data_IF_830482630752
#
_entry.id   IF_830482630752
#
_cell.length_a   1.000
_cell.length_b   1.000
_cell.length_c   1.000
_cell.angle_alpha   90.00
_cell.angle_beta   90.00
_cell.angle_gamma   90.00
#
_symmetry.space_group_name_H-M   'P 1'
#
loop_
_entity.id
_entity.type
_entity.pdbx_description
1 polymer ?
#
# COMPACT_ATOMS: atom_id res chain seq x y z
N UNK A 1 22.57 18.07 8.51
CA UNK A 1 21.24 17.96 9.38
C UNK A 1 21.16 16.82 9.80
N UNK A 2 21.40 16.00 11.05
CA UNK A 2 21.26 15.25 11.89
C UNK A 2 20.25 14.57 12.39
N UNK A 3 19.82 13.82 13.11
CA UNK A 3 18.54 13.22 13.48
C UNK A 3 19.08 13.22 14.92
N UNK A 4 18.49 14.05 15.71
CA UNK A 4 18.37 14.56 17.39
C UNK A 4 17.54 13.44 17.94
N UNK A 5 16.67 13.36 17.84
CA UNK A 5 15.14 12.91 18.74
C UNK A 5 14.52 11.86 17.94
N UNK A 6 14.10 10.61 18.34
CA UNK A 6 13.00 9.93 17.45
C UNK A 6 11.88 9.24 18.72
N UNK A 7 10.56 9.63 18.14
CA UNK A 7 9.49 9.56 18.78
C UNK A 7 8.71 8.08 18.50
N UNK A 8 8.28 7.59 19.36
CA UNK A 8 7.12 6.33 18.72
C UNK A 8 5.40 7.07 19.53
N UNK A 9 4.63 6.78 18.19
CA UNK A 9 3.15 6.42 19.22
C UNK A 9 2.88 5.41 18.34
N UNK A 10 1.78 5.27 19.33
CA UNK A 10 0.61 4.55 18.20
C UNK A 10 -0.66 4.83 18.61
N UNK A 11 -1.66 4.80 17.48
CA UNK A 11 -2.91 5.29 17.03
C UNK A 11 -4.14 4.46 16.87
N UNK A 12 -5.14 4.18 17.10
CA UNK A 12 -6.28 3.20 17.16
C UNK A 12 -7.20 3.94 15.68
N UNK A 13 -7.04 3.33 14.61
CA UNK A 13 -8.08 3.65 13.31
C UNK A 13 -9.01 2.62 13.26
N UNK A 14 -10.84 2.75 14.01
CA UNK A 14 -11.68 1.77 13.80
C UNK A 14 -12.28 1.86 12.66
N UNK A 15 -12.06 0.80 11.92
CA UNK A 15 -13.34 0.58 10.78
C UNK A 15 -14.66 1.15 10.78
N UNK A 16 -14.97 1.76 9.79
CA UNK A 16 -16.23 2.77 9.54
C UNK A 16 -17.07 1.52 8.83
N UNK A 17 -17.91 1.44 9.82
CA UNK A 17 -19.70 0.94 9.16
C UNK A 17 -18.82 -1.36 9.11
N UNK A 18 -17.51 -1.78 10.02
CA UNK A 18 -16.77 -2.58 9.95
C UNK A 18 -17.54 -3.88 9.91
N UNK A 19 -17.17 -4.91 10.24
CA UNK A 19 -15.68 -5.39 9.84
C UNK A 19 -15.22 -4.92 8.33
N UNK A 20 -14.00 -4.94 8.32
CA UNK A 20 -13.65 -5.19 6.58
C UNK A 20 -13.21 -6.64 6.63
N UNK A 21 -14.13 -7.41 5.68
CA UNK A 21 -13.89 -8.97 5.24
C UNK A 21 -13.21 -8.94 4.09
N UNK A 22 -11.60 -9.91 4.55
CA UNK A 22 -11.04 -10.58 3.26
C UNK A 22 -11.08 -12.00 3.28
N UNK A 23 -10.71 -12.90 2.49
CA UNK A 23 -10.67 -14.13 2.34
C UNK A 23 -9.80 -14.84 3.84
N UNK A 24 -9.20 -14.45 4.27
CA UNK A 24 -8.34 -14.82 5.99
C UNK A 24 -8.64 -13.53 6.89
N UNK A 25 -9.47 -12.76 7.27
CA UNK A 25 -9.37 -12.25 8.36
C UNK A 25 -10.82 -11.36 7.85
N UNK A 26 -10.77 -10.93 9.41
CA UNK A 26 -12.03 -9.78 9.59
C UNK A 26 -11.48 -8.40 10.79
N UNK A 27 -11.01 -7.50 9.83
CA UNK A 27 -10.77 -6.16 10.63
C UNK A 27 -11.62 -5.42 11.31
N UNK A 28 -11.86 -5.09 12.57
CA UNK A 28 -12.23 -4.04 13.05
C UNK A 28 -12.33 -2.40 13.57
N UNK A 29 -10.87 -2.77 13.27
CA UNK A 29 -9.83 -1.58 13.85
C UNK A 29 -8.21 -2.02 13.47
N UNK A 30 -7.87 -1.52 13.09
CA UNK A 30 -6.06 -1.28 13.50
C UNK A 30 -5.40 -0.33 14.33
N UNK A 31 -3.77 -0.63 14.88
CA UNK A 31 -3.17 -0.15 15.42
C UNK A 31 -2.43 0.64 14.38
N UNK A 32 -1.73 1.69 13.83
CA UNK A 32 -1.30 2.21 13.44
C UNK A 32 0.48 2.43 14.06
N UNK A 33 1.26 2.97 13.97
CA UNK A 33 2.64 2.89 14.44
C UNK A 33 3.25 4.69 14.06
N UNK A 34 3.34 5.80 14.36
CA UNK A 34 3.96 6.43 14.28
C UNK A 34 5.57 6.82 14.18
N UNK A 35 6.18 7.32 13.60
CA UNK A 35 7.61 7.75 13.94
C UNK A 35 7.56 9.23 13.92
N UNK A 36 8.25 9.91 14.46
CA UNK A 36 8.62 11.56 14.87
C UNK A 36 9.86 11.62 14.99
N UNK A 37 10.56 12.14 13.76
CA UNK A 37 12.15 12.62 13.97
C UNK A 37 12.05 14.19 13.80
N UNK A 38 13.10 14.35 14.91
CA UNK A 38 13.46 15.97 15.01
C UNK A 38 15.30 15.86 15.04
N UNK A 39 15.37 16.94 14.10
CA UNK A 39 17.28 17.12 14.04
C UNK A 39 17.42 17.97 14.66
N UNK A 40 18.66 18.02 14.88
CA UNK A 40 19.43 19.00 15.49
C UNK A 40 19.37 20.17 14.96
N UNK A 41 18.50 20.58 13.98
CA UNK A 41 18.19 22.12 13.40
C UNK A 41 16.61 22.46 14.02
N UNK A 42 15.93 21.59 14.31
CA UNK A 42 14.61 21.37 15.34
C UNK A 42 13.58 21.20 14.29
N UNK A 43 13.60 20.73 13.14
CA UNK A 43 12.83 20.60 12.15
C UNK A 43 12.16 19.28 12.26
N UNK A 44 11.37 18.73 12.20
CA UNK A 44 9.89 17.09 12.03
C UNK A 44 9.96 17.13 11.53
N UNK A 45 10.28 15.33 10.54
CA UNK A 45 9.63 14.36 10.17
C UNK A 45 8.56 13.19 10.88
N UNK A 46 7.66 12.58 9.88
CA UNK A 46 6.77 11.98 10.35
C UNK A 46 6.83 10.97 9.26
N UNK A 47 6.64 9.43 10.11
CA UNK A 47 6.59 8.78 9.24
C UNK A 47 4.99 7.75 9.94
N UNK A 48 4.96 6.36 8.98
CA UNK A 48 3.66 5.92 9.70
C UNK A 48 3.79 4.37 8.96
N UNK A 49 3.29 3.55 9.77
CA UNK A 49 3.32 2.01 9.47
C UNK A 49 2.07 1.64 10.36
N UNK A 50 1.12 0.92 9.39
CA UNK A 50 -0.29 0.17 9.85
C UNK A 50 -0.47 -1.00 9.05
N UNK A 51 0.20 -2.06 9.47
CA UNK A 51 0.32 -3.76 9.18
C UNK A 51 -0.91 -3.67 9.96
N UNK A 52 -2.08 -4.67 8.37
CA UNK A 52 -2.96 -5.39 8.67
C UNK A 52 -3.10 -6.09 9.87
N UNK A 53 -2.00 -6.99 10.06
CA UNK A 53 -1.97 -8.10 10.59
C UNK A 53 -1.14 -9.58 10.58
N UNK A 54 -1.14 -10.90 11.34
CA UNK A 54 0.10 -11.72 10.78
C UNK A 54 -1.33 -12.90 10.12
N UNK A 55 -2.65 -12.67 10.34
CA UNK A 55 -2.92 -13.13 9.04
C UNK A 55 -2.67 -12.61 7.82
N UNK A 56 -2.36 -11.27 7.05
CA UNK A 56 -2.18 -10.97 5.85
C UNK A 56 -0.49 -11.01 5.68
N UNK A 57 0.23 -10.50 6.80
CA UNK A 57 1.66 -10.49 6.22
C UNK A 57 2.39 -10.38 7.75
N UNK A 58 3.36 -11.27 7.38
CA UNK A 58 4.80 -11.23 8.82
C UNK A 58 4.80 -9.94 9.62
N UNK A 59 3.49 -9.26 9.54
CA UNK A 59 4.27 -7.68 10.45
C UNK A 59 2.65 -7.38 11.07
N UNK A 60 2.68 -7.07 12.44
CA UNK A 60 1.94 -6.50 12.98
C UNK A 60 1.94 -5.45 14.12
N UNK A 61 1.12 -4.56 14.43
CA UNK A 61 1.32 -3.17 15.10
C UNK A 61 2.33 -3.47 16.53
N UNK A 62 2.39 -4.65 17.52
CA UNK A 62 3.12 -4.80 18.74
C UNK A 62 4.44 -5.57 17.97
N UNK A 63 4.73 -6.07 16.75
CA UNK A 63 5.84 -6.59 16.36
C UNK A 63 6.66 -5.34 15.78
N UNK A 64 5.65 -4.13 14.92
CA UNK A 64 6.26 -3.35 14.06
C UNK A 64 7.12 -2.03 15.10
N UNK A 65 5.94 -2.09 16.84
CA UNK A 65 6.42 -1.19 17.63
C UNK A 65 8.35 -1.92 18.11
N UNK A 66 7.83 -3.28 18.60
CA UNK A 66 9.41 -3.69 19.15
C UNK A 66 10.24 -3.76 18.07
N UNK A 67 10.14 -3.92 16.72
CA UNK A 67 11.01 -3.85 15.68
C UNK A 67 12.22 -2.35 15.81
N UNK A 68 10.47 -1.11 16.02
CA UNK A 68 11.25 0.29 15.78
C UNK A 68 12.07 0.43 17.60
N UNK A 69 11.65 -0.01 18.57
CA UNK A 69 12.38 -0.18 19.82
C UNK A 69 14.24 -1.05 19.71
N UNK A 70 14.10 -1.65 19.15
CA UNK A 70 15.47 -2.04 18.52
C UNK A 70 16.53 -1.04 17.23
N UNK A 71 16.00 -0.51 16.56
CA UNK A 71 16.17 0.32 15.34
C UNK A 71 16.85 1.69 16.12
N UNK A 72 15.41 2.42 16.80
CA UNK A 72 15.41 3.32 17.37
C UNK A 72 17.16 4.69 18.07
N UNK A 73 17.02 3.48 18.84
CA UNK A 73 18.09 3.93 19.98
C UNK A 73 19.45 4.20 18.83
N UNK A 74 19.71 3.77 17.71
CA UNK A 74 21.19 4.17 16.58
C UNK A 74 20.84 5.03 15.82
N UNK A 75 19.63 5.75 15.45
CA UNK A 75 19.54 6.59 14.59
C UNK A 75 20.10 8.20 15.19
N UNK A 76 19.88 8.81 16.45
CA UNK A 76 20.46 9.80 16.97
C UNK A 76 21.90 9.66 16.77
N UNK A 77 22.37 11.18 15.87
CA UNK A 77 23.62 11.57 15.46
C UNK A 77 23.83 10.92 14.12
N UNK A 78 23.09 10.34 13.51
CA UNK A 78 22.96 10.15 12.09
C UNK A 78 22.14 11.00 11.39
N UNK A 79 23.79 11.05 9.82
CA UNK A 79 22.78 11.94 8.85
C UNK A 79 21.54 11.38 8.30
N UNK A 80 20.17 12.48 8.45
CA UNK A 80 19.09 11.72 8.23
C UNK A 80 19.06 12.10 6.61
N UNK A 81 19.84 11.39 6.06
CA UNK A 81 20.00 10.94 4.23
C UNK A 81 19.47 9.56 4.45
N UNK A 82 18.10 9.22 3.31
CA UNK A 82 17.45 7.93 3.31
C UNK A 82 18.40 6.48 3.45
N UNK A 83 19.37 6.72 2.30
CA UNK A 83 20.18 5.50 2.04
C UNK A 83 21.20 5.34 3.68
N UNK A 84 21.61 6.49 4.16
CA UNK A 84 22.36 6.38 5.31
C UNK A 84 21.53 5.31 6.51
N UNK A 85 20.14 6.25 6.73
CA UNK A 85 19.58 5.38 7.74
C UNK A 85 19.30 4.75 7.58
N UNK A 86 19.03 4.04 6.08
CA UNK A 86 18.75 2.62 5.90
C UNK A 86 19.56 1.81 6.35
N UNK A 87 20.98 1.85 5.68
CA UNK A 87 21.83 1.23 6.48
C UNK A 87 22.21 0.96 7.82
N UNK A 88 21.54 2.31 8.23
CA UNK A 88 22.09 1.89 10.04
C UNK A 88 21.07 1.32 10.56
N UNK A 89 19.77 0.89 9.58
CA UNK A 89 18.89 0.05 10.56
C UNK A 89 18.90 -1.12 10.09
N UNK A 90 19.58 -1.36 9.08
CA UNK A 90 19.96 -2.78 8.49
C UNK A 90 20.88 -3.13 9.58
N UNK A 91 22.22 -2.45 10.05
CA UNK A 91 22.98 -3.13 10.83
C UNK A 91 22.69 -3.59 12.08
N UNK A 92 21.39 -2.86 12.68
CA UNK A 92 20.65 -3.44 13.95
C UNK A 92 19.52 -4.44 14.06
N UNK A 93 19.20 -4.51 12.47
CA UNK A 93 17.73 -5.67 12.44
C UNK A 93 17.60 -5.90 10.78
N UNK A 94 17.86 -7.44 10.93
CA UNK A 94 17.35 -7.71 9.35
C UNK A 94 16.16 -8.23 9.41
N UNK A 95 15.30 -7.73 8.28
CA UNK A 95 14.25 -7.80 7.85
C UNK A 95 13.32 -6.65 8.78
N UNK A 96 12.13 -6.96 8.79
CA UNK A 96 10.83 -5.75 9.48
C UNK A 96 10.36 -4.70 8.56
N UNK A 97 10.61 -5.09 7.69
CA UNK A 97 10.52 -3.71 6.22
C UNK A 97 9.29 -2.74 6.68
N UNK A 98 8.03 -3.33 7.28
CA UNK A 98 7.23 -2.32 7.85
C UNK A 98 7.97 -1.24 8.22
N UNK A 99 8.46 -1.61 10.04
CA UNK A 99 8.83 -1.14 11.35
C UNK A 99 9.79 -0.10 10.35
N UNK A 100 10.85 -0.19 9.15
CA UNK A 100 12.06 0.67 8.64
C UNK A 100 10.76 1.41 7.52
N UNK A 101 10.36 1.20 7.32
CA UNK A 101 9.53 2.15 6.55
C UNK A 101 8.82 3.19 6.62
N UNK A 102 8.55 2.73 8.41
CA UNK A 102 7.88 4.29 9.03
C UNK A 102 8.98 5.19 9.47
N UNK A 103 9.92 5.07 9.68
CA UNK A 103 11.29 5.81 9.63
C UNK A 103 11.65 6.37 8.14
N UNK A 104 11.74 5.35 7.36
CA UNK A 104 11.89 5.97 5.48
C UNK A 104 11.21 6.91 5.36
N UNK A 105 9.69 6.87 5.57
CA UNK A 105 9.38 7.85 5.18
C UNK A 105 9.10 9.31 5.95
N UNK A 106 9.71 8.93 7.31
CA UNK A 106 10.11 10.02 8.38
C UNK A 106 11.07 11.15 7.69
N UNK A 107 12.36 10.54 7.02
CA UNK A 107 13.10 11.12 6.83
C UNK A 107 12.91 11.36 5.76
N UNK A 108 12.27 10.80 4.58
CA UNK A 108 11.44 11.84 3.16
C UNK A 108 11.58 12.84 4.06
N UNK A 109 10.32 12.82 4.61
CA UNK A 109 9.36 14.09 5.35
C UNK A 109 10.70 15.05 6.03
N UNK A 110 11.39 14.83 6.85
CA UNK A 110 12.28 15.60 7.18
C UNK A 110 13.14 15.98 6.27
N UNK A 111 14.00 15.56 4.96
CA UNK A 111 14.46 16.11 4.06
C UNK A 111 13.65 17.01 3.18
N UNK A 112 12.87 16.66 2.90
CA UNK A 112 11.65 17.95 2.11
C UNK A 112 11.76 19.04 2.32
N UNK A 113 11.19 19.02 3.72
CA UNK A 113 10.93 19.67 4.65
C UNK A 113 12.28 20.91 5.11
N UNK A 114 13.57 19.96 4.84
CA UNK A 114 14.80 20.51 5.01
C UNK A 114 15.14 21.52 3.79
N UNK A 115 14.57 21.20 2.49
CA UNK A 115 15.12 21.80 1.30
C UNK A 115 14.20 22.19 0.77
N UNK A 116 12.80 22.97 1.23
CA UNK A 116 11.80 23.29 1.08
C UNK A 116 11.00 22.69 -0.75
N UNK A 117 11.17 21.44 -0.46
CA UNK A 117 10.37 20.61 -1.63
C UNK A 117 9.40 19.81 -1.32
N UNK A 118 8.71 19.21 -2.22
CA UNK A 118 7.93 17.82 -1.76
C UNK A 118 8.66 16.67 -1.94
N UNK A 119 8.10 15.62 -1.22
CA UNK A 119 8.96 14.38 -1.49
C UNK A 119 8.95 13.72 -2.79
N UNK A 120 7.72 13.78 -3.64
CA UNK A 120 8.34 13.36 -4.94
C UNK A 120 9.00 14.18 -6.09
N UNK A 121 9.51 15.41 -5.49
CA UNK A 121 11.36 15.87 -6.02
C UNK A 121 11.92 15.09 -5.85
N UNK A 122 12.51 14.74 -4.68
CA UNK A 122 13.10 13.68 -4.19
C UNK A 122 13.54 12.71 -4.44
N UNK A 123 12.17 12.07 -5.72
CA UNK A 123 11.63 10.59 -5.70
C UNK A 123 12.25 10.55 -7.62
N UNK A 124 12.65 12.29 -8.02
CA UNK A 124 12.70 11.63 -9.42
C UNK A 124 11.88 13.34 -9.91
N UNK A 125 11.03 13.72 -9.15
CA UNK A 125 9.95 14.58 -9.75
C UNK A 125 8.59 14.52 -10.52
N UNK A 126 7.55 14.50 -9.81
CA UNK A 126 6.18 14.02 -9.88
C UNK A 126 5.81 14.44 -11.38
N UNK A 127 4.99 13.39 -12.09
CA UNK A 127 5.04 13.19 -13.72
C UNK A 127 3.33 14.23 -13.92
N UNK A 128 2.48 14.04 -12.57
CA UNK A 128 1.35 14.54 -12.62
C UNK A 128 1.02 15.63 -11.62
N UNK A 129 0.16 15.66 -10.89
CA UNK A 129 -0.82 16.72 -10.01
C UNK A 129 -1.54 15.48 -9.30
N UNK A 130 -2.49 14.57 -10.23
CA UNK A 130 -3.56 13.99 -9.75
C UNK A 130 -3.37 12.40 -10.04
N UNK A 131 -3.64 11.44 -9.04
CA UNK A 131 -2.56 9.92 -9.31
C UNK A 131 -4.44 9.31 -9.46
N UNK A 132 -4.14 8.36 -10.05
CA UNK A 132 -5.68 7.53 -10.08
C UNK A 132 -5.41 6.73 -8.44
N UNK A 133 -6.91 6.66 -8.10
CA UNK A 133 -7.22 5.92 -6.64
C UNK A 133 -8.28 4.36 -7.88
N UNK A 134 -8.32 3.55 -6.54
CA UNK A 134 -9.56 2.82 -7.14
C UNK A 134 -9.73 2.56 -4.95
N UNK A 135 -11.23 1.38 -5.65
CA UNK A 135 -11.36 0.72 -4.39
C UNK A 135 -11.53 -0.34 -4.33
N UNK A 136 -11.44 -1.25 -2.91
CA UNK A 136 -11.29 -2.81 -2.76
C UNK A 136 -12.34 -3.21 -2.06
N UNK A 137 -13.63 -3.89 -2.44
CA UNK A 137 -14.76 -4.00 -1.94
C UNK A 137 -14.62 -5.02 -1.02
N UNK A 138 -15.09 -5.46 0.33
CA UNK A 138 -14.95 -6.63 0.97
C UNK A 138 -16.01 -7.67 0.55
N UNK A 139 -14.93 -8.91 1.16
CA UNK A 139 -15.87 -10.51 0.56
C UNK A 139 -17.16 -9.98 1.04
N UNK A 140 -18.16 -10.31 -0.21
CA UNK A 140 -19.38 -10.13 0.53
C UNK A 140 -20.15 -10.80 -0.86
N UNK A 141 -21.83 -10.67 -0.20
CA UNK A 141 -22.85 -11.23 -1.52
C UNK A 141 -22.52 -10.87 -2.54
N UNK A 142 -22.76 -11.69 -4.24
CA UNK A 142 -22.66 -11.40 -5.24
C UNK A 142 -23.26 -9.74 -5.87
N UNK A 143 -24.70 -10.06 -5.32
CA UNK A 143 -25.63 -8.76 -5.76
C UNK A 143 -25.33 -7.43 -4.72
N UNK A 144 -24.89 -7.69 -3.34
CA UNK A 144 -24.22 -6.15 -3.06
C UNK A 144 -23.20 -5.64 -3.47
N UNK A 145 -21.76 -6.58 -4.00
CA UNK A 145 -20.57 -6.63 -4.64
C UNK A 145 -20.71 -5.69 -5.83
N UNK A 146 -22.10 -6.29 -6.49
CA UNK A 146 -21.88 -5.76 -7.72
C UNK A 146 -23.09 -4.18 -7.92
N UNK A 147 -23.87 -4.63 -7.07
CA UNK A 147 -24.37 -2.77 -6.26
C UNK A 147 -22.90 -1.67 -5.62
N UNK A 148 -22.15 -2.12 -4.97
CA UNK A 148 -21.14 -0.98 -4.78
C UNK A 148 -20.22 -0.95 -5.98
N UNK A 149 -19.81 -1.70 -6.50
CA UNK A 149 -18.87 -1.50 -8.23
C UNK A 149 -19.79 -0.34 -9.49
N UNK A 150 -21.35 -0.80 -9.48
CA UNK A 150 -22.12 -0.01 -9.85
C UNK A 150 -22.10 1.77 -9.25
N UNK A 151 -22.28 1.65 -7.93
CA UNK A 151 -21.96 3.01 -7.45
C UNK A 151 -20.69 3.78 -7.41
N UNK A 152 -18.87 2.53 -7.26
CA UNK A 152 -17.58 3.38 -7.35
C UNK A 152 -17.60 3.70 -8.82
N UNK A 153 -18.40 3.32 -9.65
CA UNK A 153 -18.23 3.56 -11.03
C UNK A 153 -18.69 4.64 -11.14
N UNK A 154 -19.66 5.57 -10.87
CA UNK A 154 -20.66 6.41 -10.84
C UNK A 154 -20.19 7.37 -9.88
N UNK A 155 -19.31 6.88 -8.74
CA UNK A 155 -18.21 8.42 -7.61
C UNK A 155 -17.28 8.41 -8.92
N UNK A 156 -17.08 7.76 -10.58
CA UNK A 156 -15.36 8.17 -10.49
C UNK A 156 -14.43 7.43 -10.77
N UNK A 157 -14.36 6.18 -10.02
CA UNK A 157 -13.37 5.53 -9.77
C UNK A 157 -12.85 4.87 -10.89
N UNK A 158 -11.60 4.61 -11.35
CA UNK A 158 -10.58 4.46 -12.62
C UNK A 158 -10.66 2.91 -12.62
N UNK A 159 -10.67 2.56 -11.36
CA UNK A 159 -10.18 0.77 -11.34
C UNK A 159 -11.32 0.13 -9.74
N UNK A 160 -11.79 -1.19 -10.06
CA UNK A 160 -12.38 -1.69 -9.12
C UNK A 160 -11.51 -2.73 -8.34
N UNK A 161 -11.07 -2.82 -7.08
CA UNK A 161 -10.59 -4.24 -6.87
C UNK A 161 -11.97 -5.30 -6.12
N UNK A 162 -11.81 -6.12 -6.45
CA UNK A 162 -12.46 -6.88 -5.56
C UNK A 162 -11.86 -8.35 -4.57
N UNK A 163 -12.62 -8.57 -3.56
CA UNK A 163 -12.08 -8.81 -2.30
C UNK A 163 -12.94 -10.40 -2.65
N UNK A 164 -12.13 -11.27 -3.08
CA UNK A 164 -12.78 -12.67 -3.40
C UNK A 164 -12.32 -14.01 -2.46
N UNK A 165 -12.53 -15.54 -2.28
CA UNK A 165 -11.71 -16.49 -1.75
C UNK A 165 -12.23 -16.43 -0.89
N UNK A 166 -12.15 -17.73 0.32
CA UNK A 166 -12.62 -18.11 1.31
C UNK A 166 -13.37 -18.82 1.60
N UNK A 167 -13.88 -19.07 0.24
CA UNK A 167 -15.56 -19.40 0.66
C UNK A 167 -15.64 -20.51 -1.34
N UNK A 168 -16.38 -20.95 -1.77
CA UNK A 168 -16.86 -22.05 -2.76
C UNK A 168 -16.50 -21.17 -4.03
N UNK A 169 -15.55 -21.51 -4.62
CA UNK A 169 -15.58 -20.89 -6.14
C UNK A 169 -16.80 -20.32 -7.15
N UNK A 170 -17.24 -21.00 -7.41
CA UNK A 170 -18.80 -20.76 -7.68
C UNK A 170 -19.34 -19.51 -7.08
N UNK A 171 -19.28 -19.43 -5.97
CA UNK A 171 -19.54 -17.85 -5.76
C UNK A 171 -18.75 -16.64 -6.14
N UNK A 172 -17.59 -16.92 -6.30
CA UNK A 172 -16.24 -15.57 -6.83
C UNK A 172 -16.87 -15.95 -7.97
N UNK A 173 -17.17 -16.52 -9.13
CA UNK A 173 -17.66 -16.48 -10.55
C UNK A 173 -18.47 -15.86 -10.64
N UNK A 174 -19.96 -16.51 -9.93
CA UNK A 174 -21.07 -15.52 -9.80
C UNK A 174 -20.89 -14.09 -9.51
N UNK A 175 -19.74 -13.84 -8.56
CA UNK A 175 -19.61 -12.51 -8.19
C UNK A 175 -18.68 -11.63 -9.45
N UNK A 176 -17.86 -12.30 -10.10
CA UNK A 176 -17.11 -11.32 -11.38
C UNK A 176 -17.63 -10.80 -12.18
N UNK A 177 -18.89 -12.35 -12.42
CA UNK A 177 -20.03 -12.10 -13.68
C UNK A 177 -21.21 -10.64 -13.29
N UNK A 178 -21.45 -10.51 -12.08
CA UNK A 178 -22.57 -9.96 -11.76
C UNK A 178 -21.75 -8.21 -11.55
N UNK A 179 -20.37 -8.30 -10.88
CA UNK A 179 -19.71 -7.02 -11.35
C UNK A 179 -19.43 -6.29 -12.72
N UNK A 180 -19.09 -7.54 -13.47
CA UNK A 180 -18.17 -7.08 -14.81
C UNK A 180 -20.02 -7.09 -15.75
N UNK A 181 -21.22 -7.41 -15.24
CA UNK A 181 -22.56 -6.50 -15.76
C UNK A 181 -22.91 -5.33 -15.17
N UNK A 182 -22.48 -5.00 -13.94
CA UNK A 182 -22.48 -3.68 -14.03
C UNK A 182 -21.39 -2.61 -14.62
N UNK A 183 -20.18 -2.79 -14.35
CA UNK A 183 -19.49 -1.87 -15.13
C UNK A 183 -18.77 -2.03 -16.43
N UNK A 184 -18.71 -3.36 -17.21
CA UNK A 184 -18.99 -3.57 -18.21
C UNK A 184 -19.23 -2.47 -19.33
N UNK A 185 -17.80 -1.75 -20.31
CA UNK A 185 -18.25 -1.17 -21.01
C UNK A 185 -18.38 0.22 -20.16
N UNK A 186 -18.54 0.90 -18.58
CA UNK A 186 -17.47 2.18 -18.93
C UNK A 186 -16.46 2.28 -18.78
N UNK A 187 -15.57 1.82 -19.24
CA UNK A 187 -13.94 2.08 -18.86
C UNK A 187 -13.42 2.19 -17.38
N UNK A 188 -14.23 1.30 -16.50
CA UNK A 188 -13.65 0.99 -15.15
C UNK A 188 -12.77 -0.39 -15.35
N UNK A 189 -12.04 -0.36 -14.67
CA UNK A 189 -10.92 -1.59 -14.78
C UNK A 189 -11.36 -2.06 -13.73
N UNK A 190 -11.26 -3.75 -13.92
CA UNK A 190 -11.50 -4.70 -12.86
C UNK A 190 -10.06 -5.40 -12.47
N UNK A 191 -9.79 -5.30 -10.95
CA UNK A 191 -8.93 -6.32 -10.67
C UNK A 191 -10.12 -7.56 -9.26
N UNK A 192 -9.39 -8.77 -9.54
CA UNK A 192 -9.87 -9.88 -9.31
C UNK A 192 -9.03 -10.41 -7.60
N UNK A 193 -8.95 -10.05 -6.71
CA UNK A 193 -7.75 -10.44 -5.97
C UNK A 193 -8.47 -11.33 -4.99
N UNK A 194 -7.72 -12.29 -5.16
CA UNK A 194 -8.08 -13.80 -3.75
C UNK A 194 -7.16 -13.55 -2.70
N UNK A 195 -6.65 -12.81 -1.99
CA UNK A 195 -6.18 -12.45 -1.05
C UNK A 195 -5.14 -13.94 -0.40
N UNK A 196 -4.69 -14.97 -1.29
CA UNK A 196 -4.19 -15.80 -1.06
C UNK A 196 -5.58 -17.01 -0.69
N UNK A 197 -6.45 -16.52 -0.75
CA UNK A 197 -7.38 -17.57 -0.74
C UNK A 197 -8.41 -18.99 -1.35
N UNK A 198 -7.58 -19.11 -2.66
CA UNK A 198 -7.62 -19.86 -3.14
C UNK A 198 -6.95 -21.50 -3.60
N UNK A 199 -7.15 -22.40 -3.78
CA UNK A 199 -5.92 -23.11 -4.68
C UNK A 199 -5.93 -22.95 -5.66
N UNK A 200 -4.86 -23.88 -6.50
CA UNK A 200 -4.37 -23.35 -7.99
C UNK A 200 -5.47 -24.34 -8.98
N UNK A 201 -6.69 -25.22 -8.22
CA UNK A 201 -7.52 -25.71 -9.11
C UNK A 201 -8.68 -24.58 -9.27
N UNK A 202 -8.94 -23.65 -7.88
CA UNK A 202 -9.79 -22.84 -8.11
C UNK A 202 -9.60 -21.73 -9.00
N UNK A 203 -8.42 -21.09 -8.92
CA UNK A 203 -7.76 -20.20 -9.67
C UNK A 203 -8.14 -20.40 -11.44
N UNK A 204 -7.36 -21.60 -11.42
CA UNK A 204 -7.63 -21.95 -12.77
C UNK A 204 -8.60 -22.14 -13.27
N UNK A 205 -9.68 -22.67 -12.50
CA UNK A 205 -11.78 -22.91 -12.92
C UNK A 205 -11.99 -21.04 -12.90
N UNK A 206 -11.70 -20.20 -12.24
CA UNK A 206 -12.13 -19.21 -12.41
C UNK A 206 -11.49 -18.55 -13.63
N UNK A 207 -10.26 -18.50 -13.56
CA UNK A 207 -10.00 -17.54 -14.84
C UNK A 207 -10.00 -18.26 -16.19
N UNK A 208 -10.70 -19.52 -16.47
CA UNK A 208 -11.71 -20.57 -17.02
C UNK A 208 -12.89 -20.02 -17.53
N UNK A 209 -13.91 -20.24 -16.53
CA UNK A 209 -14.79 -19.94 -16.37
C UNK A 209 -15.48 -18.22 -16.71
N UNK A 210 -14.64 -17.49 -16.47
CA UNK A 210 -14.85 -16.06 -16.95
C UNK A 210 -13.62 -15.42 -18.16
N UNK A 211 -13.59 -16.41 -19.50
CA UNK A 211 -12.49 -16.39 -20.27
C UNK A 211 -13.06 -14.52 -21.05
N UNK A 212 -14.32 -13.63 -20.76
CA UNK A 212 -14.20 -12.65 -21.82
C UNK A 212 -14.35 -11.64 -20.90
N UNK A 213 -14.25 -12.01 -19.55
CA UNK A 213 -14.25 -10.11 -18.79
C UNK A 213 -12.69 -10.19 -18.26
N UNK A 214 -12.23 -8.81 -19.27
CA UNK A 214 -11.13 -8.81 -18.76
C UNK A 214 -10.82 -7.94 -17.21
N UNK A 215 -9.83 -8.74 -16.34
CA UNK A 215 -9.38 -8.79 -15.29
C UNK A 215 -8.18 -8.86 -15.07
N UNK A 216 -7.64 -8.58 -13.60
CA UNK A 216 -6.72 -8.84 -13.50
C UNK A 216 -6.43 -9.25 -11.98
N UNK A 217 -5.91 -10.82 -12.10
CA UNK A 217 -5.62 -11.97 -11.29
C UNK A 217 -4.99 -11.42 -9.85
N UNK A 218 -5.26 -10.89 -9.29
CA UNK A 218 -4.43 -10.55 -7.96
C UNK A 218 -4.47 -12.00 -7.02
N UNK A 219 -3.14 -12.34 -6.56
CA UNK A 219 -2.45 -12.79 -5.79
C UNK A 219 -3.51 -14.41 -5.25
N UNK A 220 -3.78 -15.07 -5.93
CA UNK A 220 -5.14 -16.01 -6.40
C UNK A 220 -4.41 -16.99 -5.40
N UNK A 221 -3.47 -17.94 -4.99
CA UNK A 221 -2.69 -18.54 -4.44
C UNK A 221 -1.93 -18.59 -3.00
N UNK A 222 -1.58 -19.29 -2.00
CA UNK A 222 -0.99 -18.78 -1.21
C UNK A 222 0.82 -18.86 -1.34
N UNK A 223 1.68 -19.65 -1.84
CA UNK A 223 2.85 -19.19 -2.72
C UNK A 223 3.34 -19.44 -3.61
N UNK A 224 4.91 -19.18 -4.16
CA UNK A 224 5.09 -18.36 -5.29
C UNK A 224 5.38 -20.17 -5.93
N UNK A 225 5.19 -21.29 -5.37
CA UNK A 225 5.26 -22.23 -6.15
C UNK A 225 3.86 -22.77 -6.63
N UNK A 226 2.81 -21.92 -6.33
CA UNK A 226 1.41 -22.51 -7.04
C UNK A 226 1.31 -21.31 -7.76
N UNK A 227 1.79 -20.35 -7.65
CA UNK A 227 1.98 -19.09 -9.04
C UNK A 227 2.37 -19.99 -10.12
N UNK A 228 3.67 -20.45 -9.64
CA UNK A 228 4.32 -20.99 -11.13
C UNK A 228 4.00 -22.01 -11.77
N UNK A 229 3.05 -22.80 -10.65
CA UNK A 229 2.07 -23.91 -11.34
C UNK A 229 1.37 -23.60 -12.14
N UNK A 230 0.30 -22.77 -11.61
CA UNK A 230 -0.81 -22.54 -12.53
C UNK A 230 -0.92 -20.96 -13.70
N UNK A 231 -0.04 -20.49 -13.88
CA UNK A 231 0.95 -19.40 -14.65
C UNK A 231 0.36 -19.65 -16.11
N UNK A 232 1.03 -21.12 -16.51
CA UNK A 232 1.49 -21.24 -18.11
C UNK A 232 -0.17 -21.57 -18.36
N UNK A 233 -1.06 -21.70 -17.81
CA UNK A 233 -2.71 -21.91 -17.82
C UNK A 233 -3.96 -20.90 -17.36
N UNK A 234 -3.08 -19.73 -17.16
CA UNK A 234 -4.10 -18.89 -16.60
C UNK A 234 -4.23 -18.16 -18.02
N UNK A 235 -5.53 -17.34 -18.19
CA UNK A 235 -5.69 -16.80 -19.48
C UNK A 235 -5.71 -15.27 -19.33
N UNK A 236 -5.79 -14.94 -17.75
CA UNK A 236 -6.18 -13.11 -17.09
C UNK A 236 -4.01 -13.06 -17.13
N UNK A 237 -3.91 -11.69 -16.54
CA UNK A 237 -2.85 -11.19 -16.27
C UNK A 237 -3.24 -11.35 -14.56
N UNK A 238 -1.54 -11.89 -14.30
CA UNK A 238 -1.13 -12.45 -12.38
C UNK A 238 -0.41 -11.24 -12.36
N UNK A 239 -1.36 -11.04 -11.34
CA UNK A 239 -0.11 -9.68 -10.38
C UNK A 239 0.29 -10.34 -8.77
N UNK A 240 0.89 -9.92 -8.56
CA UNK A 240 1.93 -10.66 -7.18
C UNK A 240 1.64 -9.47 -6.04
N UNK A 241 0.36 -9.81 -5.04
CA UNK A 241 0.58 -9.06 -3.34
C UNK A 241 1.85 -9.51 -2.63
N UNK A 242 0.86 -10.72 -1.60
CA UNK A 242 1.45 -10.56 -0.43
C UNK A 242 3.00 -11.47 -0.42
N UNK A 243 3.07 -11.67 -1.76
CA UNK A 243 4.12 -12.92 -2.17
C UNK A 243 5.37 -11.62 -2.27
N UNK A 244 5.16 -10.47 -3.03
CA UNK A 244 6.03 -9.77 -3.13
C UNK A 244 6.47 -9.31 -1.70
N UNK A 245 7.66 -9.62 -0.82
CA UNK A 245 8.10 -9.20 0.69
C UNK A 245 8.83 -8.32 -0.18
N UNK A 246 9.61 -8.28 -0.51
CA UNK A 246 11.17 -7.41 -0.92
C UNK A 246 11.56 -7.31 -1.98
N UNK A 247 12.33 -6.35 -2.22
CA UNK A 247 12.75 -6.09 -4.30
C UNK A 247 13.42 -6.88 -4.45
N UNK A 248 14.05 -7.88 -3.80
CA UNK A 248 14.48 -8.96 -4.62
C UNK A 248 13.88 -10.42 -4.79
N UNK A 249 12.70 -10.89 -4.68
CA UNK A 249 11.67 -11.51 -4.52
C UNK A 249 11.09 -10.46 -6.01
N UNK A 250 10.63 -9.24 -5.79
CA UNK A 250 10.31 -8.54 -7.07
C UNK A 250 11.49 -8.95 -8.45
N UNK A 251 12.26 -8.98 -8.03
CA UNK A 251 13.34 -9.02 -9.17
C UNK A 251 13.14 -10.67 -9.97
N UNK A 252 13.26 -11.18 -8.78
CA UNK A 252 13.22 -12.53 -9.33
C UNK A 252 11.64 -13.06 -10.11
N UNK A 253 10.87 -12.39 -9.64
CA UNK A 253 9.46 -12.84 -10.20
C UNK A 253 9.11 -12.01 -11.67
N UNK A 254 10.08 -10.61 -11.66
CA UNK A 254 9.70 -9.90 -12.96
C UNK A 254 11.24 -10.44 -13.95
N UNK A 255 12.03 -11.21 -13.81
CA UNK A 255 13.19 -11.82 -13.90
C UNK A 255 12.60 -13.12 -14.90
N UNK A 256 11.75 -14.10 -13.88
CA UNK A 256 11.65 -15.24 -14.61
C UNK A 256 10.12 -15.14 -15.80
N UNK A 257 9.11 -13.93 -15.48
CA UNK A 257 8.14 -13.76 -16.35
C UNK A 257 6.73 -14.17 -15.62
N UNK A 258 7.08 -14.34 -14.22
CA UNK A 258 5.90 -15.62 -13.47
C UNK A 258 4.87 -14.32 -13.21
N UNK A 259 5.10 -13.25 -13.44
CA UNK A 259 4.20 -12.00 -13.03
C UNK A 259 3.96 -11.08 -14.11
N UNK A 260 2.41 -10.66 -14.68
CA UNK A 260 2.24 -9.22 -15.32
C UNK A 260 2.36 -7.69 -14.81
N UNK A 261 2.34 -7.81 -13.39
CA UNK A 261 2.29 -6.68 -12.80
C UNK A 261 2.07 -7.59 -11.27
N UNK A 262 1.99 -6.04 -10.14
CA UNK A 262 1.94 -5.98 -9.02
C UNK A 262 1.07 -4.95 -8.09
N UNK A 263 0.17 -5.47 -6.93
CA UNK A 263 -0.09 -5.01 -6.23
C UNK A 263 1.05 -4.97 -5.24
N UNK A 264 1.93 -3.67 -4.94
CA UNK A 264 2.54 -3.26 -4.32
C UNK A 264 2.46 -2.24 -3.09
N UNK A 265 2.81 -2.85 -1.97
CA UNK A 265 2.81 -1.88 -0.83
C UNK A 265 4.21 -0.85 -0.55
N UNK A 266 4.22 0.27 -0.09
CA UNK A 266 4.87 1.36 0.39
C UNK A 266 5.75 0.87 1.55
N UNK A 267 4.91 0.75 2.58
CA UNK A 267 5.12 -0.17 4.00
C UNK A 267 6.00 -1.20 3.51
N UNK A 268 5.18 -2.54 3.74
CA UNK A 268 5.78 -3.71 2.99
C UNK A 268 6.92 -3.88 2.26
N UNK A 269 7.25 -3.02 1.15
CA UNK A 269 8.76 -3.37 0.72
C UNK A 269 10.38 -2.36 1.66
N UNK A 270 9.55 -1.55 2.53
CA UNK A 270 10.73 -1.23 3.62
C UNK A 270 10.65 0.60 2.78
N UNK A 271 9.47 1.39 2.59
CA UNK A 271 9.43 2.75 2.60
C UNK A 271 9.59 2.97 1.18
N UNK A 272 9.83 4.52 0.97
CA UNK A 272 10.15 5.35 -0.12
C UNK A 272 11.40 5.09 -1.10
N UNK A 273 12.96 4.74 -0.16
CA UNK A 273 13.71 4.46 -0.88
C UNK A 273 13.62 3.13 -1.38
N UNK A 274 12.87 2.25 -1.14
CA UNK A 274 13.19 0.95 -1.46
C UNK A 274 11.80 0.84 -2.44
N UNK A 275 11.00 1.56 -2.80
CA UNK A 275 9.56 1.46 -3.13
C UNK A 275 10.10 2.54 -4.60
N UNK A 276 11.34 3.53 -4.68
CA UNK A 276 11.67 4.12 -5.76
C UNK A 276 12.44 3.10 -7.06
N UNK A 277 13.28 2.52 -5.97
CA UNK A 277 13.97 1.23 -6.98
C UNK A 277 13.17 0.30 -7.36
N UNK A 278 11.83 0.00 -6.75
CA UNK A 278 10.77 -0.98 -7.13
C UNK A 278 10.33 -0.57 -8.46
N UNK A 279 9.86 0.74 -8.00
CA UNK A 279 9.45 1.56 -9.38
C UNK A 279 10.52 1.42 -10.78
N UNK A 280 11.08 1.48 -10.64
CA UNK A 280 12.48 1.89 -11.70
C UNK A 280 12.80 0.24 -12.27
N UNK A 281 12.36 -0.80 -11.36
CA UNK A 281 12.60 -2.41 -11.74
C UNK A 281 11.36 -1.94 -12.80
N UNK A 282 10.03 -1.91 -12.41
CA UNK A 282 8.85 -1.94 -12.78
C UNK A 282 8.91 -1.13 -14.37
N UNK A 283 9.32 -0.10 -14.44
CA UNK A 283 9.46 1.04 -15.45
C UNK A 283 10.44 -0.19 -16.21
N UNK A 284 11.57 -0.34 -16.26
CA UNK A 284 12.64 -0.93 -17.01
C UNK A 284 12.38 -2.69 -17.77
N UNK A 285 10.96 -2.58 -17.01
CA UNK A 285 10.32 -4.04 -17.02
C UNK A 285 9.24 -3.84 -17.77
N UNK A 286 8.46 -2.75 -17.79
CA UNK A 286 7.15 -2.19 -18.63
C UNK A 286 6.05 -3.03 -17.79
N UNK A 287 6.40 -3.07 -16.03
CA UNK A 287 5.43 -4.14 -15.69
C UNK A 287 4.25 -2.97 -14.92
N UNK A 288 3.05 -3.03 -14.76
CA UNK A 288 2.27 -2.15 -13.73
C UNK A 288 1.92 -2.87 -12.34
N UNK A 289 1.72 -1.03 -12.06
CA UNK A 289 1.88 -1.43 -10.71
C UNK A 289 0.91 -1.01 -9.47
N UNK A 290 0.78 -1.15 -8.29
CA UNK A 290 0.28 0.17 -7.29
C UNK A 290 1.37 0.76 -6.55
N UNK A 291 0.99 1.46 -5.93
CA UNK A 291 1.03 2.46 -4.84
C UNK A 291 0.70 2.18 -3.63
N UNK A 292 0.26 1.50 -2.95
CA UNK A 292 -0.42 1.09 -2.06
C UNK A 292 0.37 1.29 -0.65
N UNK A 293 -0.60 1.55 0.68
CA UNK A 293 -0.30 0.98 1.77
C UNK A 293 -0.90 0.03 2.14
N UNK A 294 -0.84 -1.17 3.22
CA UNK A 294 -1.72 -1.73 3.71
C UNK A 294 -3.00 -1.06 4.58
N UNK A 295 -2.85 -0.09 5.17
CA UNK A 295 -3.54 0.50 5.75
C UNK A 295 -2.45 1.99 6.21
N UNK A 296 -3.37 3.03 7.67
CA UNK A 296 -2.93 4.28 8.20
C UNK A 296 -3.78 5.38 7.93
N UNK A 297 -3.49 6.80 8.01
CA UNK A 297 -3.58 7.80 8.02
C UNK A 297 -2.94 8.59 6.77
N UNK A 298 -3.38 10.05 7.28
CA UNK A 298 -3.08 10.74 5.78
C UNK A 298 -1.06 10.66 5.77
N UNK A 299 -0.09 10.25 6.44
CA UNK A 299 1.29 10.10 6.57
C UNK A 299 1.74 9.43 5.66
N UNK A 300 0.61 8.17 5.85
CA UNK A 300 1.14 7.14 4.88
C UNK A 300 0.48 7.21 3.16
N UNK A 301 -0.68 7.48 3.88
CA UNK A 301 -1.61 7.84 2.32
C UNK A 301 -0.81 9.12 1.45
N UNK A 302 -0.38 10.23 2.39
CA UNK A 302 0.76 11.02 1.34
C UNK A 302 2.03 10.74 0.84
N UNK A 303 2.67 9.76 1.40
CA UNK A 303 3.71 9.02 1.07
C UNK A 303 3.83 7.85 -0.30
N UNK A 304 2.37 7.35 -0.17
CA UNK A 304 1.89 6.46 -1.63
C UNK A 304 1.53 7.53 -2.84
N UNK A 305 0.76 8.71 -1.75
CA UNK A 305 0.57 9.68 -3.44
C UNK A 305 1.67 10.55 -3.85
N UNK A 306 2.64 10.55 -3.22
CA UNK A 306 4.17 11.33 -3.62
C UNK A 306 4.80 10.62 -4.45
N UNK A 307 4.74 9.22 -4.21
CA UNK A 307 5.93 7.94 -5.22
C UNK A 307 5.10 7.61 -6.42
N UNK A 308 3.59 7.79 -6.56
CA UNK A 308 2.58 7.24 -7.52
C UNK A 308 2.56 8.63 -8.15
N UNK A 309 2.73 9.65 -7.87
CA UNK A 309 3.04 10.65 -8.84
C UNK A 309 4.13 10.59 -9.72
N UNK A 310 5.05 9.72 -9.43
CA UNK A 310 6.54 9.98 -10.04
C UNK A 310 6.57 8.77 -10.85
N UNK A 311 5.85 7.71 -11.01
CA UNK A 311 5.60 6.51 -12.12
C UNK A 311 4.84 7.05 -13.12
N UNK A 312 5.53 6.74 -14.16
CA UNK A 312 4.92 6.57 -15.58
C UNK A 312 3.41 6.38 -15.81
N UNK A 313 2.64 7.23 -16.59
CA UNK A 313 1.01 6.92 -16.55
C UNK A 313 0.24 5.53 -17.02
N UNK A 314 1.03 5.33 -17.61
CA UNK A 314 0.67 3.85 -18.71
C UNK A 314 0.95 2.60 -17.32
N UNK A 315 1.90 2.57 -16.73
CA UNK A 315 2.03 1.95 -15.71
C UNK A 315 1.71 1.52 -14.10
N UNK A 316 1.03 3.10 -13.87
CA UNK A 316 0.43 3.14 -13.09
C UNK A 316 -1.13 2.76 -12.91
N UNK A 317 -1.22 1.33 -11.87
CA UNK A 317 -2.38 0.83 -11.39
C UNK A 317 -3.55 2.01 -10.27
N UNK A 318 -2.49 2.12 -9.69
CA UNK A 318 -3.69 3.06 -9.09
C UNK A 318 -3.02 3.31 -7.33
N UNK A 319 -3.84 4.17 -6.94
CA UNK A 319 -3.00 3.67 -4.97
C UNK A 319 -4.39 3.49 -4.33
N UNK A 320 -4.12 2.23 -3.84
CA UNK A 320 -5.03 2.32 -2.73
C UNK A 320 -5.17 3.28 -1.15
N UNK A 321 -5.84 3.91 -0.69
CA UNK A 321 -5.77 3.89 0.54
C UNK A 321 -7.22 3.60 1.55
N UNK A 322 -6.63 3.82 2.90
CA UNK A 322 -7.58 3.47 4.08
C UNK A 322 -9.09 4.60 4.27
N UNK A 323 -8.60 5.64 3.82
CA UNK A 323 -9.78 6.63 3.82
C UNK A 323 -11.20 6.48 3.43
N UNK A 324 -11.57 5.85 2.42
CA UNK A 324 -12.79 5.57 2.41
C UNK A 324 -13.22 4.50 3.36
N UNK A 325 -12.85 3.69 4.59
CA UNK A 325 -13.23 2.94 5.31
C UNK A 325 -12.56 3.41 7.00
N UNK A 326 -11.76 4.36 7.33
CA UNK A 326 -11.71 5.02 8.65
C UNK A 326 -12.17 6.18 8.45
N UNK A 327 -12.07 7.14 10.20
CA UNK A 327 -12.90 8.37 10.34
C UNK A 327 -11.75 9.08 10.74
N UNK A 328 -11.84 10.39 10.04
CA UNK A 328 -10.86 11.61 10.44
C UNK A 328 -9.53 11.65 10.04
N UNK A 329 -9.04 12.74 10.12
CA UNK A 329 -7.62 13.12 9.05
C UNK A 329 -6.70 13.18 10.75
N UNK A 330 -5.56 13.06 10.18
CA UNK A 330 -4.06 13.66 11.10
C UNK A 330 -4.12 15.36 10.61
N UNK A 331 -4.14 15.66 9.63
CA UNK A 331 -4.34 17.04 8.91
C UNK A 331 -5.89 17.16 8.58
N UNK A 332 -6.25 18.57 9.26
CA UNK A 332 -7.68 18.98 9.18
C UNK A 332 -7.71 19.65 8.01
N UNK A 333 -6.35 20.16 7.22
CA UNK A 333 -6.75 21.55 6.61
C UNK A 333 -5.97 20.50 5.33
N UNK A 334 -4.89 19.67 5.97
CA UNK A 334 -4.25 18.91 4.37
C UNK A 334 -4.42 17.69 4.32
N UNK A 335 -5.17 17.14 4.71
CA UNK A 335 -5.54 15.58 5.10
C UNK A 335 -6.47 15.07 3.94
N UNK A 336 -5.10 13.56 3.37
CA UNK A 336 -5.52 13.07 2.04
C UNK A 336 -7.10 12.57 1.84
N UNK A 337 -7.37 12.63 0.76
CA UNK A 337 -8.83 12.41 0.03
C UNK A 337 -9.04 12.04 -1.21
N UNK A 338 -9.76 11.24 -1.48
CA UNK A 338 -10.08 10.88 -2.96
C UNK A 338 -11.58 11.24 -2.98
N UNK A 339 -11.58 11.89 -4.70
CA UNK A 339 -12.45 12.73 -5.25
C UNK A 339 -12.32 12.53 -6.98
N UNK A 340 -13.08 12.00 -7.06
CA UNK A 340 -13.96 11.25 -8.29
C UNK A 340 -13.04 10.84 -8.81
N UNK A 341 -12.76 9.20 -7.82
CA UNK A 341 -11.52 8.31 -8.12
C UNK A 341 -10.54 8.80 -8.03
N UNK A 342 -9.76 9.92 -7.95
CA UNK A 342 -8.30 10.65 -7.68
C UNK A 342 -8.07 11.13 -6.73
N UNK A 343 -6.66 10.90 -6.32
CA UNK A 343 -5.70 11.65 -5.17
C UNK A 343 -5.32 12.44 -5.67
N UNK A 344 -5.45 13.62 -5.21
CA UNK A 344 -4.60 15.20 -5.41
C UNK A 344 -3.17 14.92 -4.36
N UNK A 345 -2.12 15.28 -5.41
CA UNK A 345 -0.30 15.04 -4.68
C UNK A 345 -0.67 16.24 -3.67
N UNK A 346 0.30 15.80 -2.61
CA UNK A 346 0.34 17.02 -1.99
C UNK A 346 1.95 18.01 -2.50
N UNK A 347 1.64 19.25 -2.46
CA UNK A 347 2.43 20.26 -3.08
C UNK A 347 3.15 21.00 -2.09
N UNK A 348 3.30 20.54 -0.90
CA UNK A 348 3.77 21.34 0.50
C UNK A 348 5.51 20.45 0.57
N UNK A 349 6.00 21.00 1.53
CA UNK A 349 7.34 20.30 1.94
C UNK A 349 7.52 19.66 2.42
N UNK A 350 7.96 18.55 2.02
CA UNK A 350 8.17 17.47 2.81
C UNK A 350 6.77 16.38 2.05
N UNK A 351 5.93 15.69 2.62
CA UNK A 351 4.84 14.74 2.65
C UNK A 351 3.76 15.91 2.34
N UNK A 352 3.58 17.05 2.71
CA UNK A 352 2.72 18.19 2.42
C UNK A 352 1.39 18.04 3.20
N UNK A 353 1.65 16.92 4.41
CA UNK A 353 0.71 16.91 5.32
C UNK A 353 1.28 17.46 7.15
N UNK A 354 0.86 17.76 7.96
CA UNK A 354 1.10 18.33 8.79
C UNK A 354 0.13 17.54 10.30
N UNK A 355 1.00 16.48 10.57
CA UNK A 355 -0.44 16.13 12.06
C UNK A 355 -0.64 16.47 13.34
N UNK A 356 -1.78 16.67 13.25
CA UNK A 356 -1.98 17.41 14.70
C UNK A 356 -1.36 15.94 15.71
N UNK A 357 -0.18 16.25 16.15
CA UNK A 357 0.35 15.69 17.06
C UNK A 357 -0.50 15.29 18.69
N UNK A 358 -1.66 15.86 18.79
CA UNK A 358 -2.71 16.27 19.98
C UNK A 358 -2.98 14.95 20.09
N UNK A 359 -3.38 14.80 18.81
CA UNK A 359 -4.05 13.20 18.67
C UNK A 359 -3.12 11.70 18.83
N UNK A 360 -2.38 11.75 18.98
CA UNK A 360 -1.66 10.79 19.78
C UNK A 360 -0.89 10.34 20.70
N UNK A 361 -1.56 11.30 21.31
CA UNK A 361 -1.32 11.66 23.17
C UNK A 361 0.27 11.38 23.39
N UNK A 362 0.49 10.80 24.25
CA UNK A 362 2.13 10.32 24.78
C UNK A 362 2.87 9.58 23.75
N UNK A 363 4.30 10.01 23.71
CA UNK A 363 5.42 9.10 22.87
C UNK A 363 5.25 7.49 23.76
N UNK A 364 4.66 6.38 23.48
CA UNK A 364 5.10 5.34 23.43
C UNK A 364 6.95 5.14 24.49
N UNK A 365 7.64 5.54 23.55
CA UNK A 365 9.04 5.52 24.07
C UNK A 365 9.89 7.08 22.98
N UNK A 366 11.05 7.20 23.44
CA UNK A 366 11.77 8.11 22.55
C UNK A 366 13.04 7.69 23.26
N UNK A 367 14.06 8.27 22.12
CA UNK A 367 15.33 7.72 22.34
C UNK A 367 16.39 9.14 21.51
#
# INVERSE_FOLDING_TARGET
>A
MKIAEIHLFQHALPVRNGPYVMANAQVWSLTTTLVKLVSDTGLTGWGETCPVGPTYAEAHAAGARAALEQIAPALPGTEALPLTVHRRMDTRLTGHNYAKAAVDIAVYDLLGKRLGVPVADLLGGATTDRVPSYYATAVGPPDETARIAAEKRDEGYPRLQIKLGGRPAEIDIETIRKVWEAIGGSGMRLAVDGNRGWTGGDALRISRECPDIPFVLEQPCNSIEELRRIRPQLRHALYMDENAIDLDTAITAAGTGLVDGFGMKVSRIGGLLRMAAFRDLCEARRLPHTCDDAWGGDIVSASCAQIAATVRPALLEGVWLAAPYVDGHYDAENGISIEGGHIAVPRGPGLGVIPDESLFGRPLASF
#
